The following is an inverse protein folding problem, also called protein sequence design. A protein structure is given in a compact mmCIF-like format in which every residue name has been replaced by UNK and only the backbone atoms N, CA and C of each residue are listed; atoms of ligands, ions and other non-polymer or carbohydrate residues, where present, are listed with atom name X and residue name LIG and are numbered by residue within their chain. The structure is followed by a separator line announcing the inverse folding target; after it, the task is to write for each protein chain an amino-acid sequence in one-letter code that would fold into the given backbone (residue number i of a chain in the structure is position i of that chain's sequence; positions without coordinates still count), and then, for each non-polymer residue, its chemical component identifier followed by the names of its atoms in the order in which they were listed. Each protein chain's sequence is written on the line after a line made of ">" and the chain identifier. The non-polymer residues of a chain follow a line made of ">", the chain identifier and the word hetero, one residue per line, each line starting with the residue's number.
data_IF_069963567605
#
_entry.id   IF_069963567605
#
_cell.length_a   1.000
_cell.length_b   1.000
_cell.length_c   1.000
_cell.angle_alpha   90.00
_cell.angle_beta   90.00
_cell.angle_gamma   90.00
#
_symmetry.space_group_name_H-M   'P 1'
#
loop_
_entity.id
_entity.type
_entity.pdbx_description
1 polymer ?
#
# COMPACT_ATOMS: atom_id res chain seq x y z
N UNK A 1 -33.41 -35.95 -0.84
CA UNK A 1 -31.99 -35.53 -0.89
C UNK A 1 -31.77 -34.46 -1.41
N UNK A 2 -32.57 -33.67 -2.36
CA UNK A 2 -32.22 -32.57 -2.75
C UNK A 2 -31.64 -31.48 -2.06
N UNK A 3 -32.59 -31.45 -0.59
CA UNK A 3 -32.18 -30.19 0.09
C UNK A 3 -30.52 -30.80 1.34
N UNK A 4 -30.08 -31.89 1.28
CA UNK A 4 -29.01 -32.02 1.88
C UNK A 4 -27.75 -31.41 0.82
N UNK A 5 -28.28 -31.70 -0.23
CA UNK A 5 -26.96 -31.24 -1.09
C UNK A 5 -27.31 -29.79 -1.95
N UNK A 6 -28.15 -29.15 -1.46
CA UNK A 6 -28.04 -27.72 -1.33
C UNK A 6 -27.65 -26.91 -0.32
N UNK A 7 -27.76 -27.50 0.96
CA UNK A 7 -27.02 -27.34 2.21
C UNK A 7 -25.40 -27.80 2.13
N UNK A 8 -25.13 -28.14 1.44
CA UNK A 8 -23.65 -28.65 1.61
C UNK A 8 -23.15 -27.47 0.54
N UNK A 9 -23.50 -27.61 -0.53
CA UNK A 9 -23.44 -26.54 -1.51
C UNK A 9 -23.31 -25.19 -1.03
N UNK A 10 -24.46 -24.60 0.14
CA UNK A 10 -23.84 -23.68 0.43
C UNK A 10 -23.16 -23.57 1.38
N UNK A 11 -22.81 -24.77 2.21
CA UNK A 11 -21.94 -24.52 3.86
C UNK A 11 -20.20 -24.36 2.66
N UNK A 12 -20.12 -25.51 1.34
CA UNK A 12 -18.72 -25.13 0.76
C UNK A 12 -18.94 -23.86 0.12
N UNK A 13 -19.99 -23.11 -0.36
CA UNK A 13 -19.78 -21.87 -0.42
C UNK A 13 -19.56 -20.80 0.33
N UNK A 14 -19.89 -20.88 1.59
CA UNK A 14 -19.65 -20.38 2.49
C UNK A 14 -18.41 -20.47 3.39
N UNK A 15 -17.92 -21.72 3.36
CA UNK A 15 -16.00 -22.17 3.60
C UNK A 15 -15.19 -21.31 2.42
N UNK A 16 -15.70 -21.05 1.11
CA UNK A 16 -15.03 -20.66 -0.14
C UNK A 16 -14.86 -19.19 0.09
N UNK A 17 -16.08 -18.91 0.58
CA UNK A 17 -15.86 -17.18 0.76
C UNK A 17 -15.01 -16.59 2.04
N UNK A 18 -14.77 -17.86 2.96
CA UNK A 18 -14.20 -17.26 4.00
C UNK A 18 -12.95 -17.48 4.04
N UNK A 19 -12.65 -18.35 3.06
CA UNK A 19 -11.12 -18.63 2.16
C UNK A 19 -10.44 -17.46 1.47
N UNK A 20 -10.97 -17.23 1.07
CA UNK A 20 -11.04 -15.88 -0.12
C UNK A 20 -10.99 -14.40 0.82
N UNK A 21 -11.54 -14.28 1.55
CA UNK A 21 -11.70 -13.15 2.47
C UNK A 21 -10.64 -13.14 4.03
N UNK A 22 -10.76 -14.70 4.06
CA UNK A 22 -9.15 -14.68 4.85
C UNK A 22 -7.82 -14.38 3.97
N UNK A 23 -7.53 -15.10 3.16
CA UNK A 23 -6.70 -14.65 1.84
C UNK A 23 -6.31 -13.29 1.74
N UNK A 24 -8.02 -12.49 1.15
CA UNK A 24 -7.75 -10.73 0.88
C UNK A 24 -7.68 -10.09 2.24
N UNK A 25 -7.39 -10.43 3.33
CA UNK A 25 -6.99 -9.67 4.62
C UNK A 25 -5.60 -10.22 4.81
N UNK A 26 -4.68 -11.44 4.79
CA UNK A 26 -3.38 -11.29 4.79
C UNK A 26 -2.78 -10.57 3.44
N UNK A 27 -3.65 -10.90 2.72
CA UNK A 27 -2.83 -9.98 1.26
C UNK A 27 -2.79 -8.55 1.73
N UNK A 28 -3.33 -7.75 2.63
CA UNK A 28 -3.77 -6.19 3.13
C UNK A 28 -2.84 -6.44 4.61
N UNK A 29 -2.69 -7.10 4.84
CA UNK A 29 -1.39 -7.15 6.10
C UNK A 29 -0.01 -7.44 5.69
N UNK A 30 -0.26 -8.22 4.63
CA UNK A 30 1.77 -8.59 4.37
C UNK A 30 1.89 -6.62 2.91
N UNK A 31 1.20 -6.37 2.32
CA UNK A 31 1.38 -5.23 1.53
C UNK A 31 1.42 -3.72 2.66
N UNK A 32 0.66 -4.14 3.81
CA UNK A 32 0.74 -2.98 4.96
C UNK A 32 2.05 -3.05 5.19
N UNK A 33 2.96 -4.18 6.09
CA UNK A 33 3.87 -4.56 6.56
C UNK A 33 5.02 -3.96 5.50
N UNK A 34 5.04 -4.04 4.29
CA UNK A 34 6.08 -3.56 3.34
C UNK A 34 6.27 -2.32 3.30
N UNK A 35 4.72 -1.96 3.25
CA UNK A 35 4.51 -0.25 3.37
C UNK A 35 5.37 -0.03 4.76
N UNK A 36 4.73 -0.41 5.78
CA UNK A 36 5.99 0.05 7.12
C UNK A 36 7.25 0.00 6.70
N UNK A 37 7.72 -1.17 6.06
CA UNK A 37 9.38 -1.10 5.78
C UNK A 37 10.05 -0.26 5.27
N UNK A 38 9.18 -0.05 3.76
CA UNK A 38 9.60 0.84 2.50
C UNK A 38 9.80 2.22 3.44
N UNK A 39 8.78 2.85 4.35
CA UNK A 39 8.75 4.31 5.04
C UNK A 39 9.80 4.93 5.12
N UNK A 40 11.00 4.41 5.89
CA UNK A 40 12.06 4.86 5.62
C UNK A 40 12.74 5.29 4.82
N UNK A 41 12.79 4.58 3.91
CA UNK A 41 13.40 5.48 2.46
C UNK A 41 12.18 6.79 1.85
N UNK A 42 10.85 7.10 2.00
CA UNK A 42 10.21 8.09 2.01
C UNK A 42 10.91 9.39 2.10
N UNK A 43 10.52 10.06 1.30
CA UNK A 43 10.55 11.55 1.92
C UNK A 43 9.05 12.29 2.04
N UNK A 44 9.15 13.22 2.65
CA UNK A 44 7.87 14.28 3.30
C UNK A 44 8.12 15.12 2.12
N UNK A 45 6.73 15.47 1.10
CA UNK A 45 6.45 16.27 -0.07
C UNK A 45 6.01 16.93 0.94
N UNK A 46 6.76 19.05 0.53
CA UNK A 46 6.58 19.72 0.83
C UNK A 46 4.64 20.60 1.19
N UNK A 47 3.80 19.52 0.15
CA UNK A 47 2.66 19.87 0.09
C UNK A 47 1.36 19.25 0.87
N UNK A 48 1.02 19.85 2.09
CA UNK A 48 0.02 19.50 2.92
C UNK A 48 -1.05 18.87 1.83
N UNK A 49 -1.90 17.93 2.12
CA UNK A 49 -2.70 17.06 1.38
C UNK A 49 -3.95 16.67 2.31
N UNK A 50 -5.13 16.27 1.64
CA UNK A 50 -6.35 15.86 2.22
C UNK A 50 -6.32 14.46 2.26
N UNK A 51 -7.24 13.96 3.27
CA UNK A 51 -7.31 12.42 2.72
C UNK A 51 -8.88 12.50 1.98
N UNK A 52 -9.63 11.58 1.35
CA UNK A 52 -10.91 11.83 1.15
C UNK A 52 -11.92 12.19 2.00
N UNK A 53 -11.95 12.01 2.94
CA UNK A 53 -12.97 12.63 4.12
C UNK A 53 -12.35 13.83 4.41
N UNK A 54 -11.06 14.43 3.95
CA UNK A 54 -10.93 15.74 4.25
C UNK A 54 -10.21 15.73 5.25
N UNK A 55 -9.74 15.05 5.83
CA UNK A 55 -8.78 15.58 7.08
C UNK A 55 -6.91 15.63 6.58
N UNK A 56 -6.65 16.90 7.51
CA UNK A 56 -5.16 17.24 6.82
C UNK A 56 -4.57 15.73 6.83
N UNK A 57 -3.38 15.50 5.40
CA UNK A 57 -2.81 14.86 5.52
C UNK A 57 -1.27 15.28 5.05
N UNK A 58 -0.06 14.30 5.83
CA UNK A 58 0.94 14.41 4.81
C UNK A 58 1.51 13.73 4.11
N UNK A 59 2.19 13.89 2.91
CA UNK A 59 2.27 13.03 1.39
C UNK A 59 3.65 12.45 1.95
N UNK A 60 3.89 11.29 2.03
CA UNK A 60 5.51 11.04 2.00
C UNK A 60 5.43 10.11 0.36
N UNK A 61 6.49 10.47 -0.12
CA UNK A 61 6.33 9.75 -1.59
C UNK A 61 7.50 8.99 -1.48
N UNK A 62 7.61 7.55 -1.80
CA UNK A 62 8.22 6.44 -1.91
C UNK A 62 9.15 6.39 -3.12
N UNK A 63 10.25 6.31 -3.38
CA UNK A 63 10.49 6.14 -4.53
C UNK A 63 10.95 4.27 -5.11
N UNK A 64 10.69 3.77 -6.34
CA UNK A 64 11.15 2.71 -6.84
C UNK A 64 11.52 2.74 -8.35
N UNK A 65 12.76 2.24 -8.76
CA UNK A 65 13.19 2.12 -10.23
C UNK A 65 11.89 1.31 -10.94
N UNK A 66 10.90 1.54 -12.17
CA UNK A 66 10.10 1.51 -12.79
C UNK A 66 10.59 0.10 -13.85
N UNK A 67 11.37 -0.60 -13.19
CA UNK A 67 11.68 -1.89 -13.44
C UNK A 67 10.74 -2.62 -14.59
N UNK A 68 11.12 -3.44 -15.49
CA UNK A 68 10.43 -4.09 -16.30
C UNK A 68 9.63 -4.98 -15.63
N UNK A 69 9.72 -5.93 -14.41
CA UNK A 69 9.02 -6.52 -13.71
C UNK A 69 8.08 -6.11 -12.74
N UNK A 70 8.50 -4.62 -12.27
CA UNK A 70 7.67 -3.71 -11.78
C UNK A 70 6.32 -3.32 -12.38
N UNK A 71 6.88 -2.90 -13.27
CA UNK A 71 5.71 -2.38 -14.72
C UNK A 71 4.64 -3.69 -15.05
N UNK A 72 5.20 -4.70 -15.07
CA UNK A 72 3.78 -6.02 -15.50
C UNK A 72 3.33 -6.19 -14.02
N UNK A 73 2.75 -5.31 -12.73
CA UNK A 73 2.45 -5.10 -11.55
C UNK A 73 1.10 -4.71 -11.93
N UNK A 74 1.08 -3.57 -12.59
CA UNK A 74 -0.12 -2.68 -13.28
C UNK A 74 0.10 -2.95 -14.92
N UNK A 75 -1.06 -2.23 -15.46
CA UNK A 75 -1.59 -1.90 -16.63
C UNK A 75 -0.94 -0.68 -17.28
N UNK A 76 0.26 -0.50 -17.44
CA UNK A 76 1.02 1.00 -17.57
C UNK A 76 1.07 0.78 -19.59
N UNK A 77 0.75 2.17 -19.92
CA UNK A 77 1.26 1.92 -21.27
C UNK A 77 2.43 1.95 -21.99
N UNK A 78 2.85 1.84 -23.06
CA UNK A 78 4.26 1.42 -23.30
C UNK A 78 4.98 2.91 -23.51
N UNK A 79 4.20 4.21 -24.29
CA UNK A 79 4.73 5.34 -24.70
C UNK A 79 4.70 5.82 -23.72
N UNK A 80 5.71 6.44 -22.94
CA UNK A 80 6.12 7.14 -21.87
C UNK A 80 5.28 8.78 -21.43
N UNK A 81 4.74 9.26 -22.69
CA UNK A 81 4.19 10.37 -22.54
C UNK A 81 2.61 10.34 -21.82
N UNK A 82 2.22 9.10 -22.85
CA UNK A 82 0.66 8.26 -21.76
C UNK A 82 0.91 8.09 -20.85
N UNK A 83 2.15 7.43 -20.49
CA UNK A 83 2.72 6.86 -18.84
C UNK A 83 2.44 8.21 -17.78
N UNK A 84 3.03 9.30 -18.03
CA UNK A 84 3.05 10.28 -16.98
C UNK A 84 1.85 10.91 -16.48
N UNK A 85 1.00 10.53 -17.57
CA UNK A 85 -0.61 10.93 -17.22
C UNK A 85 -1.70 9.69 -16.43
N UNK A 86 -0.57 8.41 -16.56
CA UNK A 86 -1.40 7.36 -15.80
C UNK A 86 -0.91 7.57 -14.17
N UNK A 87 -1.54 6.63 -13.85
CA UNK A 87 -1.63 6.20 -11.92
C UNK A 87 -2.14 5.20 -11.92
N UNK A 88 -2.05 4.52 -10.72
CA UNK A 88 -2.29 3.54 -10.48
C UNK A 88 -2.76 3.89 -8.61
N UNK A 89 -4.21 3.34 -8.24
CA UNK A 89 -4.64 3.63 -6.69
C UNK A 89 -4.95 2.13 -5.78
N UNK A 90 -5.28 2.39 -4.39
CA UNK A 90 -5.38 1.45 -3.60
C UNK A 90 -3.99 0.64 -3.84
N UNK A 91 -5.25 -0.72 -3.86
CA UNK A 91 -4.24 -1.88 -3.38
C UNK A 91 -3.37 -2.42 -4.50
N UNK A 92 -3.52 -1.63 -5.49
CA UNK A 92 -2.75 -2.49 -6.84
C UNK A 92 -1.24 -1.33 -6.23
N UNK A 93 -1.31 -0.03 -5.97
CA UNK A 93 -0.87 0.20 -5.94
C UNK A 93 1.02 0.10 -5.18
N UNK A 94 0.71 -0.64 -4.30
CA UNK A 94 1.68 -1.53 -3.67
C UNK A 94 2.26 -2.52 -4.31
N UNK A 95 1.39 -3.57 -4.66
CA UNK A 95 1.99 -4.42 -5.61
C UNK A 95 2.80 -3.78 -6.95
N UNK A 96 2.13 -3.08 -7.86
CA UNK A 96 2.68 -2.28 -9.10
C UNK A 96 4.26 -1.70 -8.28
N UNK A 97 3.78 -1.31 -7.03
CA UNK A 97 5.74 -0.55 -6.76
C UNK A 97 6.36 -1.73 -6.34
N UNK A 98 5.96 -2.96 -6.22
CA UNK A 98 6.85 -4.28 -5.29
C UNK A 98 6.12 -4.63 -5.00
N UNK A 99 5.01 -4.65 -4.32
CA UNK A 99 5.02 -5.47 -2.10
C UNK A 99 4.56 -7.18 -3.00
N UNK A 100 5.17 -7.47 -2.18
CA UNK A 100 5.06 -9.62 -1.72
C UNK A 100 3.70 -9.66 -2.33
N UNK A 101 3.15 -10.66 -3.46
CA UNK A 101 2.36 -11.19 -3.30
C UNK A 101 2.20 -11.95 -1.93
N UNK A 102 0.70 -12.47 -1.30
CA UNK A 102 0.94 -13.55 -1.10
C UNK A 102 0.82 -15.16 -1.84
N UNK A 103 1.76 -15.94 -1.24
CA UNK A 103 2.51 -16.94 -2.24
C UNK A 103 2.28 -18.41 -1.25
N UNK A 104 1.70 -18.31 -0.36
CA UNK A 104 2.20 -19.68 0.52
C UNK A 104 1.29 -19.50 1.88
N UNK A 105 1.18 -21.01 2.12
CA UNK A 105 0.71 -21.65 3.57
C UNK A 105 1.70 -21.08 4.59
N UNK A 106 3.01 -21.00 4.33
CA UNK A 106 4.04 -20.20 5.09
C UNK A 106 3.66 -18.84 5.73
N UNK A 107 2.84 -18.15 4.49
CA UNK A 107 2.57 -16.46 5.08
C UNK A 107 1.33 -16.71 5.52
N UNK A 108 0.73 -18.14 5.75
CA UNK A 108 -0.50 -17.92 6.42
C UNK A 108 -0.37 -18.58 7.64
N UNK A 109 0.63 -19.50 8.13
CA UNK A 109 1.58 -20.02 9.15
C UNK A 109 2.34 -19.04 10.13
N UNK A 110 2.86 -18.26 9.40
CA UNK A 110 3.66 -16.93 9.71
C UNK A 110 2.47 -15.79 10.62
N UNK A 111 1.62 -15.74 9.86
CA UNK A 111 0.38 -15.03 10.15
C UNK A 111 -0.39 -15.25 11.85
N UNK A 112 -0.18 -16.76 12.07
CA UNK A 112 -0.89 -17.50 12.60
C UNK A 112 0.22 -17.64 14.35
N UNK A 113 1.41 -17.57 13.56
CA UNK A 113 2.82 -17.58 14.88
C UNK A 113 2.87 -15.77 15.37
N UNK A 114 2.76 -15.12 14.79
CA UNK A 114 2.68 -13.56 15.08
C UNK A 114 1.10 -13.24 15.44
N UNK A 115 0.52 -13.70 16.02
CA UNK A 115 -0.95 -13.60 16.27
C UNK A 115 -2.05 -13.15 15.56
N UNK A 116 -3.00 -13.92 15.18
CA UNK A 116 -4.06 -13.82 14.31
C UNK A 116 -4.69 -12.09 14.63
N UNK A 117 -4.43 -11.50 15.82
CA UNK A 117 -4.81 -9.84 16.00
C UNK A 117 -3.74 -8.86 15.21
N UNK A 118 -2.25 -9.37 15.68
CA UNK A 118 -1.88 -8.87 14.75
C UNK A 118 -1.74 -8.34 12.93
N UNK A 119 -2.75 -9.45 12.39
CA UNK A 119 -3.10 -9.51 10.70
C UNK A 119 -3.79 -8.68 10.92
N UNK A 120 -5.43 -9.10 11.56
CA UNK A 120 -6.21 -8.03 11.48
C UNK A 120 -5.73 -6.67 11.98
N UNK A 121 -5.01 -6.28 12.72
CA UNK A 121 -4.92 -5.02 13.06
C UNK A 121 -3.90 -3.86 11.73
N UNK A 122 -2.91 -5.10 11.10
CA UNK A 122 -1.92 -4.39 9.91
C UNK A 122 -3.51 -4.51 8.84
N UNK A 123 -4.08 -5.39 8.47
CA UNK A 123 -5.01 -5.27 6.92
C UNK A 123 -6.09 -4.08 7.43
N UNK A 124 -6.43 -3.87 8.71
CA UNK A 124 -7.05 -2.56 9.45
C UNK A 124 -6.55 -1.44 8.81
N UNK A 125 -5.56 -1.21 9.10
CA UNK A 125 -4.95 -0.52 8.81
C UNK A 125 -4.02 0.18 8.00
N UNK A 126 -4.26 -1.26 6.51
CA UNK A 126 -3.93 -1.04 4.94
C UNK A 126 -5.88 -0.49 4.44
N UNK A 127 -6.46 -1.55 5.33
CA UNK A 127 -7.82 -0.68 4.40
C UNK A 127 -8.53 0.48 5.06
N UNK A 128 -7.82 1.21 6.06
CA UNK A 128 -8.28 2.58 6.05
C UNK A 128 -7.31 3.62 5.12
N UNK A 129 -6.49 3.13 4.72
CA UNK A 129 -5.92 4.10 3.91
C UNK A 129 -6.47 3.92 2.46
N UNK A 130 -6.59 2.61 2.00
CA UNK A 130 -7.74 2.29 0.69
C UNK A 130 -8.72 2.86 0.72
N UNK A 131 -9.85 3.23 1.54
CA UNK A 131 -10.96 3.71 2.01
C UNK A 131 -10.82 5.05 1.66
N UNK A 132 -9.34 5.57 2.35
CA UNK A 132 -9.19 6.86 2.09
C UNK A 132 -8.21 7.62 1.31
N UNK A 133 -8.38 6.88 0.02
CA UNK A 133 -7.72 7.00 -1.01
C UNK A 133 -6.67 7.52 -0.82
N UNK A 134 -5.59 6.87 0.14
CA UNK A 134 -4.48 7.23 0.52
C UNK A 134 -3.43 6.63 -0.17
N UNK A 135 -3.59 5.89 -1.15
CA UNK A 135 -2.31 5.36 -2.03
C UNK A 135 -2.43 5.62 -3.51
N UNK A 136 -1.68 5.65 -4.02
CA UNK A 136 -1.52 6.63 -5.14
C UNK A 136 0.01 6.30 -5.73
N UNK A 137 0.20 5.64 -6.70
CA UNK A 137 1.53 5.14 -7.44
C UNK A 137 1.60 6.18 -8.81
N UNK A 138 2.49 7.08 -9.32
CA UNK A 138 2.58 7.11 -10.12
C UNK A 138 3.75 6.63 -11.23
N UNK A 139 4.18 7.50 -12.53
CA UNK A 139 5.29 7.01 -13.03
C UNK A 139 5.87 8.16 -13.64
N UNK A 140 7.37 8.23 -13.33
CA UNK A 140 8.01 9.98 -14.17
C UNK A 140 9.21 9.41 -14.61
N UNK A 141 9.82 10.55 -15.65
CA UNK A 141 10.98 10.63 -16.18
C UNK A 141 11.83 11.32 -14.62
N UNK A 142 13.16 10.81 -14.60
CA UNK A 142 14.09 11.26 -13.77
C UNK A 142 14.32 12.89 -13.97
N UNK A 143 14.38 13.59 -15.12
CA UNK A 143 14.11 14.95 -15.76
C UNK A 143 13.13 15.73 -15.91
N UNK A 144 11.77 14.48 -14.98
CA UNK A 144 10.25 15.74 -15.35
C UNK A 144 10.04 15.79 -13.87
N UNK A 145 10.88 15.57 -12.60
CA UNK A 145 10.52 15.59 -11.46
C UNK A 145 10.27 16.79 -10.77
N UNK A 146 9.75 17.35 -9.94
CA UNK A 146 9.71 18.49 -8.93
C UNK A 146 10.81 19.30 -8.61
N UNK A 147 11.47 20.35 -8.73
CA UNK A 147 12.73 20.44 -8.03
C UNK A 147 12.99 20.14 -6.58
N UNK A 148 12.23 20.58 -5.66
CA UNK A 148 12.26 20.09 -4.86
C UNK A 148 12.57 18.45 -3.92
N UNK A 149 11.16 17.56 -5.20
CA UNK A 149 11.54 16.27 -5.27
C UNK A 149 12.92 15.49 -5.40
N UNK A 150 13.78 16.13 -6.89
CA UNK A 150 14.46 16.49 -7.28
C UNK A 150 16.02 16.13 -6.14
N UNK A 151 15.89 17.43 -5.45
CA UNK A 151 16.88 17.44 -4.73
C UNK A 151 17.01 16.48 -3.63
N UNK A 152 15.84 16.29 -3.04
CA UNK A 152 15.49 15.14 -1.73
C UNK A 152 15.60 13.77 -2.44
N UNK A 153 15.74 12.97 -3.32
CA UNK A 153 16.06 11.87 -3.79
C UNK A 153 17.40 11.39 -4.81
N UNK A 154 17.77 13.10 -4.80
CA UNK A 154 19.53 13.27 -5.21
C UNK A 154 20.21 11.64 -5.61
N UNK A 155 20.66 11.32 -4.70
CA UNK A 155 21.54 9.93 -5.35
C UNK A 155 20.72 8.97 -5.55
N UNK A 156 19.53 9.12 -5.32
CA UNK A 156 18.46 7.85 -6.32
C UNK A 156 18.28 7.88 -7.63
N UNK A 157 18.54 9.53 -8.34
CA UNK A 157 18.28 9.95 -9.22
C UNK A 157 19.11 9.33 -10.61
N UNK A 158 20.62 9.37 -9.98
CA UNK A 158 21.45 8.93 -10.70
C UNK A 158 21.80 7.83 -11.01
N UNK A 159 20.90 6.97 -10.70
CA UNK A 159 21.58 5.42 -11.09
C UNK A 159 20.79 5.40 -12.59
N UNK A 160 21.71 4.58 -13.11
CA UNK A 160 21.98 4.48 -15.02
C UNK A 160 20.10 3.52 -15.26
N UNK A 161 19.68 2.70 -14.19
CA UNK A 161 18.68 2.35 -14.39
C UNK A 161 17.06 3.21 -13.94
N UNK A 162 17.41 3.96 -13.22
CA UNK A 162 16.43 4.99 -13.18
C UNK A 162 16.21 6.23 -14.75
N UNK A 163 17.28 6.24 -14.87
CA UNK A 163 17.33 6.94 -15.73
C UNK A 163 16.84 5.87 -17.45
N UNK A 164 17.30 4.81 -17.52
CA UNK A 164 16.56 3.85 -18.35
C UNK A 164 14.96 3.93 -18.47
N UNK A 165 14.58 3.42 -17.10
CA UNK A 165 13.62 2.93 -16.86
C UNK A 165 12.58 4.02 -16.09
N UNK A 166 12.82 4.49 -15.98
CA UNK A 166 11.78 6.04 -15.09
C UNK A 166 11.97 5.59 -13.53
N UNK A 167 10.88 6.24 -12.84
CA UNK A 167 11.00 6.08 -11.57
C UNK A 167 8.80 6.04 -11.83
N UNK A 168 8.79 4.87 -10.54
CA UNK A 168 7.71 4.82 -9.99
C UNK A 168 7.73 5.75 -8.38
N UNK A 169 6.64 6.56 -7.89
CA UNK A 169 6.52 7.01 -7.36
C UNK A 169 5.28 6.98 -6.31
N UNK A 170 5.17 6.56 -5.34
CA UNK A 170 4.42 5.84 -4.14
C UNK A 170 4.03 6.90 -3.66
N UNK A 171 2.87 7.62 -3.27
CA UNK A 171 2.33 8.53 -2.83
C UNK A 171 1.35 8.05 -1.86
N UNK A 172 2.15 7.74 -0.40
CA UNK A 172 1.40 7.65 0.93
C UNK A 172 0.58 8.99 1.10
N UNK A 173 -0.70 9.15 1.14
CA UNK A 173 -1.26 9.95 2.93
C UNK A 173 -1.37 9.50 3.84
N UNK A 174 -0.89 10.35 4.70
CA UNK A 174 -1.00 10.06 6.26
C UNK A 174 -1.73 10.87 7.11
N UNK A 175 -2.99 10.79 8.07
CA UNK A 175 -3.40 12.02 8.54
C UNK A 175 -2.75 12.41 9.97
N UNK A 176 -1.78 12.89 10.17
CA UNK A 176 -0.84 13.30 10.79
C UNK A 176 0.13 14.58 10.97
N UNK A 177 0.48 15.43 11.65
CA UNK A 177 1.79 16.59 11.47
C UNK A 177 2.64 15.53 10.65
N UNK A 178 3.70 16.53 10.19
CA UNK A 178 4.85 16.05 9.79
C UNK A 178 5.90 15.45 10.94
N UNK A 179 6.09 14.02 10.20
CA UNK A 179 7.13 13.74 11.32
C UNK A 179 8.80 14.72 11.62
N UNK A 180 8.99 14.30 12.68
CA UNK A 180 10.07 14.97 13.51
C UNK A 180 11.07 14.17 12.99
N UNK A 181 11.36 14.33 11.90
CA UNK A 181 12.90 13.57 11.09
C UNK A 181 12.15 12.92 10.16
N UNK A 182 12.92 12.05 9.74
CA UNK A 182 12.53 10.60 8.49
C UNK A 182 11.15 9.86 8.89
N UNK A 183 9.92 10.08 7.50
CA UNK A 183 9.36 8.81 8.15
C UNK A 183 9.66 7.09 8.18
N UNK A 184 8.43 7.06 9.21
CA UNK A 184 9.58 5.51 9.38
C UNK A 184 8.11 4.64 9.50
N UNK A 185 8.22 3.24 10.06
CA UNK A 185 6.94 2.32 10.47
C UNK A 185 6.23 2.49 11.60
N UNK A 186 6.77 3.13 12.74
CA UNK A 186 6.05 3.19 14.13
C UNK A 186 5.88 4.97 13.95
N UNK A 187 5.84 5.72 13.17
CA UNK A 187 4.85 6.67 13.42
C UNK A 187 4.02 6.42 12.44
N UNK A 188 3.88 5.63 11.56
CA UNK A 188 2.24 5.49 10.40
C UNK A 188 1.78 4.16 11.44
N UNK A 189 2.28 3.73 12.41
CA UNK A 189 1.35 2.94 12.91
C UNK A 189 0.94 3.53 14.14
N UNK A 190 1.77 4.60 14.37
CA UNK A 190 0.81 5.70 15.77
C UNK A 190 -0.41 6.68 15.77
N UNK A 191 0.22 7.00 13.78
CA UNK A 191 -0.84 7.84 13.29
C UNK A 191 -2.09 6.81 12.90
N UNK A 192 -1.70 6.35 12.42
CA UNK A 192 -3.62 5.42 11.71
C UNK A 192 -4.02 4.52 13.40
N UNK A 193 -3.57 4.32 14.48
CA UNK A 193 -4.20 4.04 15.23
C UNK A 193 -5.06 5.33 16.30
N UNK A 194 -4.37 5.87 16.13
CA UNK A 194 -4.91 7.75 16.55
C UNK A 194 -6.22 7.71 15.71
N UNK A 195 -6.03 7.75 14.86
CA UNK A 195 -7.53 8.13 13.85
C UNK A 195 -8.57 6.42 13.72
N UNK A 196 -7.92 5.76 13.79
CA UNK A 196 -8.48 3.94 13.85
C UNK A 196 -8.98 4.11 15.15
N UNK A 197 -9.86 4.56 15.83
CA UNK A 197 -10.09 3.84 16.82
C UNK A 197 -10.26 2.18 16.62
N UNK A 198 -9.37 1.32 15.97
CA UNK A 198 -9.60 -0.06 15.80
C UNK A 198 -9.75 -0.71 17.05
N UNK A 199 -11.28 -0.97 17.79
CA UNK A 199 -11.50 -2.05 18.17
C UNK A 199 -12.47 -1.64 18.44
N UNK A 200 -14.06 -2.82 17.51
CA UNK A 200 -15.48 -2.59 18.01
C UNK A 200 -15.51 -2.67 19.21
N UNK A 201 -16.13 -1.49 19.82
CA UNK A 201 -16.89 -1.45 21.04
C UNK A 201 -17.89 -2.74 21.26
N UNK A 202 -17.82 -3.59 21.69
CA UNK A 202 -19.02 -4.61 22.16
C UNK A 202 -20.31 -3.85 22.30
N UNK A 203 -21.25 -3.99 21.61
CA UNK A 203 -22.56 -3.67 21.68
C UNK A 203 -22.88 -4.14 22.98
N UNK A 204 -23.07 -3.25 24.27
CA UNK A 204 -23.95 -3.44 25.43
C UNK A 204 -25.09 -4.30 25.27
#
# INVERSE_FOLDING_TARGET
>A
MILRTLSLLRSLQGAHHTVTDAQARIQQACDYRWLRRQLGHGVVAARQGSLADGTPAVSVVLPFVATPARRRGGRWPEDPDERERCFVEGAHACRAAGAPGYRKLESLSQGLAQGGMAILKDAARLQYLLDQQALRLTWRRSGTLPPDLARQLGRRLTDGDAERHGLFLLTLKVPAPPPEGSPNGAWLDASLDRYRRILPTPAG
#
